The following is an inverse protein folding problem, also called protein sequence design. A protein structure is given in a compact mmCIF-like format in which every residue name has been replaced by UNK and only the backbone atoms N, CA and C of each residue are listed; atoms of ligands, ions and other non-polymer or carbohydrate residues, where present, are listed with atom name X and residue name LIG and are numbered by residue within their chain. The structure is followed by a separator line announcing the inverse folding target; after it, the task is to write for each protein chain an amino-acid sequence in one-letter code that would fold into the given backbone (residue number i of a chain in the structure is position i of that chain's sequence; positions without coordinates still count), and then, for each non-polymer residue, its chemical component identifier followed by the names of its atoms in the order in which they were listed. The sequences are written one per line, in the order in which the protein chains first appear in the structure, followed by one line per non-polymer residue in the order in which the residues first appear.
data_IF_107946504622
#
_entry.id   IF_107946504622
#
_cell.length_a   1.000
_cell.length_b   1.000
_cell.length_c   1.000
_cell.angle_alpha   90.00
_cell.angle_beta   90.00
_cell.angle_gamma   90.00
#
_symmetry.space_group_name_H-M   'P 1'
#
loop_
_entity.id
_entity.type
_entity.pdbx_description
1 polymer ?
#
# COMPACT_ATOMS: atom_id res chain seq x y z
N UNK A 1 -36.04 -26.55 29.27
CA UNK A 1 -34.92 -26.52 28.08
C UNK A 1 -35.40 -24.99 28.06
N UNK A 2 -36.59 -24.35 27.61
CA UNK A 2 -36.60 -22.83 27.53
C UNK A 2 -36.24 -21.66 28.42
N UNK A 3 -36.17 -21.93 29.14
CA UNK A 3 -35.08 -20.78 30.06
C UNK A 3 -33.80 -20.38 29.77
N UNK A 4 -32.95 -21.74 29.54
CA UNK A 4 -31.53 -21.81 29.45
C UNK A 4 -31.40 -20.90 27.71
N UNK A 5 -32.18 -20.49 26.86
CA UNK A 5 -32.11 -20.34 25.20
C UNK A 5 -31.95 -18.71 25.67
N UNK A 6 -32.48 -18.25 26.33
CA UNK A 6 -32.33 -16.64 26.80
C UNK A 6 -30.98 -16.08 26.94
N UNK A 7 -30.52 -16.64 27.79
CA UNK A 7 -29.05 -16.28 28.17
C UNK A 7 -27.90 -16.65 27.61
N UNK A 8 -28.12 -18.18 26.80
CA UNK A 8 -26.98 -18.64 25.51
C UNK A 8 -27.40 -17.62 24.07
N UNK A 9 -28.23 -16.88 24.24
CA UNK A 9 -28.33 -16.13 22.74
C UNK A 9 -27.91 -15.10 23.15
N UNK A 10 -27.60 -14.29 24.29
CA UNK A 10 -27.20 -13.17 24.50
C UNK A 10 -25.64 -13.33 24.83
N UNK A 11 -24.85 -14.78 25.35
CA UNK A 11 -23.84 -14.78 25.17
C UNK A 11 -23.44 -14.75 23.31
N UNK A 12 -24.12 -15.54 22.60
CA UNK A 12 -23.69 -15.50 21.28
C UNK A 12 -23.76 -13.55 20.52
N UNK A 13 -24.42 -13.02 20.77
CA UNK A 13 -24.45 -11.68 20.69
C UNK A 13 -23.79 -10.70 20.76
N UNK A 14 -22.55 -11.11 22.07
CA UNK A 14 -21.82 -10.13 22.30
C UNK A 14 -21.03 -10.39 21.33
N UNK A 15 -20.37 -8.47 21.25
CA UNK A 15 -19.23 -8.39 20.24
C UNK A 15 -17.69 -9.55 20.84
N UNK A 16 -17.42 -10.21 19.42
CA UNK A 16 -15.95 -10.57 19.72
C UNK A 16 -14.83 -9.43 20.26
N UNK A 17 -14.39 -9.78 21.31
CA UNK A 17 -13.16 -9.29 21.71
C UNK A 17 -11.75 -9.07 20.50
N UNK A 18 -12.12 -8.68 19.56
CA UNK A 18 -11.29 -8.88 18.58
C UNK A 18 -9.73 -8.07 19.00
N UNK A 19 -8.62 -8.26 18.52
CA UNK A 19 -7.72 -6.75 18.69
C UNK A 19 -8.04 -5.92 17.55
N UNK A 20 -7.58 -5.14 17.90
CA UNK A 20 -7.40 -3.75 17.10
C UNK A 20 -6.87 -3.57 16.50
N UNK A 21 -7.50 -3.92 15.05
CA UNK A 21 -6.76 -3.83 13.54
C UNK A 21 -6.07 -2.49 13.45
N UNK A 22 -4.93 -2.59 13.63
CA UNK A 22 -3.80 -1.18 13.16
C UNK A 22 -3.81 -1.29 11.82
N UNK A 23 -4.34 -0.01 11.21
CA UNK A 23 -4.09 -0.05 9.93
C UNK A 23 -2.87 0.50 9.96
N UNK A 24 -2.38 -0.12 8.55
CA UNK A 24 -1.09 0.40 7.77
C UNK A 24 -0.99 1.70 7.61
N UNK A 25 -0.10 2.54 8.05
CA UNK A 25 0.02 3.77 8.12
C UNK A 25 0.92 3.51 6.58
N UNK A 26 0.76 4.22 5.79
CA UNK A 26 1.47 4.51 4.27
C UNK A 26 2.79 5.06 4.99
N UNK A 27 3.80 3.94 4.40
CA UNK A 27 5.15 4.33 4.92
C UNK A 27 5.43 5.74 4.42
N UNK A 28 5.57 6.94 5.19
CA UNK A 28 6.30 8.37 4.17
C UNK A 28 7.29 8.00 3.96
N UNK A 29 7.60 7.62 2.52
CA UNK A 29 8.63 8.26 1.60
C UNK A 29 9.82 6.60 1.96
N UNK A 30 9.48 5.88 1.34
CA UNK A 30 10.78 4.67 1.60
C UNK A 30 12.18 4.93 0.83
N UNK A 31 13.04 5.54 1.21
CA UNK A 31 14.78 5.71 0.48
C UNK A 31 14.60 4.42 -0.45
N UNK A 32 14.39 2.91 -0.54
CA UNK A 32 14.10 2.55 -1.71
C UNK A 32 13.43 3.39 -3.06
N UNK A 33 12.42 3.78 -2.71
CA UNK A 33 11.17 4.16 -3.30
C UNK A 33 12.19 6.07 -4.35
N UNK A 34 12.92 6.27 -3.08
CA UNK A 34 13.70 7.67 -3.94
C UNK A 34 14.27 7.44 -4.62
N UNK A 35 15.02 6.38 -4.56
CA UNK A 35 16.14 5.81 -4.98
C UNK A 35 15.97 5.44 -6.59
N UNK A 36 15.18 4.84 -6.75
CA UNK A 36 14.52 3.71 -8.04
C UNK A 36 14.03 5.18 -8.92
N UNK A 37 13.31 5.93 -7.91
CA UNK A 37 12.97 7.14 -8.39
C UNK A 37 13.75 8.15 -9.24
N UNK A 38 15.03 8.37 -8.87
CA UNK A 38 15.94 9.34 -9.35
C UNK A 38 16.14 8.40 -10.54
N UNK A 39 16.61 7.40 -10.29
CA UNK A 39 17.27 6.46 -11.15
C UNK A 39 16.34 6.89 -12.38
N UNK A 40 15.04 6.40 -12.43
CA UNK A 40 13.89 6.29 -13.39
C UNK A 40 14.19 7.92 -14.26
N UNK A 41 13.80 8.97 -13.69
CA UNK A 41 14.38 10.44 -13.85
C UNK A 41 15.59 10.43 -14.74
N UNK A 42 16.58 9.79 -14.26
CA UNK A 42 18.22 9.73 -15.12
C UNK A 42 17.60 8.96 -16.33
N UNK A 43 17.18 7.90 -16.38
CA UNK A 43 17.61 7.14 -17.72
C UNK A 43 16.13 7.69 -18.48
N UNK A 44 14.92 8.49 -18.34
CA UNK A 44 14.37 9.31 -19.38
C UNK A 44 14.96 10.37 -19.60
N UNK A 45 15.77 10.99 -19.04
CA UNK A 45 16.88 12.53 -19.71
C UNK A 45 17.52 11.51 -20.60
N UNK A 46 18.66 10.50 -20.74
CA UNK A 46 18.87 9.79 -20.85
C UNK A 46 18.66 9.61 -22.32
N UNK A 47 17.52 9.02 -22.15
CA UNK A 47 16.39 8.24 -23.53
C UNK A 47 16.46 9.35 -24.33
N UNK A 48 15.85 10.86 -23.96
CA UNK A 48 15.30 11.82 -24.87
C UNK A 48 16.62 12.05 -25.54
N UNK A 49 17.51 12.73 -24.66
CA UNK A 49 19.04 13.17 -25.53
C UNK A 49 19.57 11.99 -27.10
N UNK A 50 19.10 10.27 -26.60
CA UNK A 50 19.61 9.71 -27.26
C UNK A 50 18.95 10.02 -28.40
N UNK A 51 17.68 10.12 -27.96
CA UNK A 51 16.41 10.68 -29.44
C UNK A 51 16.87 11.58 -30.05
N UNK A 52 17.31 12.62 -29.34
CA UNK A 52 17.36 14.13 -29.76
C UNK A 52 18.59 14.08 -30.50
N UNK A 53 19.70 13.24 -30.49
CA UNK A 53 20.75 13.06 -30.95
C UNK A 53 20.65 12.06 -32.20
N UNK A 54 19.76 11.33 -32.24
CA UNK A 54 19.88 10.30 -33.80
C UNK A 54 18.97 11.02 -34.26
N UNK A 55 17.75 11.69 -34.14
CA UNK A 55 16.96 12.48 -35.22
C UNK A 55 18.14 13.50 -35.34
N UNK A 56 19.05 14.65 -35.17
CA UNK A 56 19.20 15.81 -35.25
C UNK A 56 20.56 15.15 -36.09
N UNK A 57 20.81 14.14 -36.37
CA UNK A 57 21.83 13.62 -37.14
C UNK A 57 21.13 13.35 -38.54
N UNK A 58 20.25 13.28 -39.06
CA UNK A 58 19.41 12.86 -40.10
C UNK A 58 19.16 14.05 -41.32
#
# INVERSE_FOLDING_TARGET
MRRLILPFATLFASPAIAESFDRPIPQAQSATAEFWYAMACIALLASMIAVHRLVSRR
#
